data_IF_684049191360
#
_entry.id   IF_684049191360
#
_cell.length_a   1.000
_cell.length_b   1.000
_cell.length_c   1.000
_cell.angle_alpha   90.00
_cell.angle_beta   90.00
_cell.angle_gamma   90.00
#
_symmetry.space_group_name_H-M   'P 1'
#
loop_
_entity.id
_entity.type
_entity.pdbx_description
1 polymer ?
#
# COMPACT_ATOMS: atom_id res chain seq x y z
N UNK A 1 -3.14 -47.65 46.02
CA UNK A 1 -3.04 -46.21 45.94
C UNK A 1 -1.81 -45.63 45.02
N UNK A 2 -1.03 -46.45 44.52
CA UNK A 2 0.05 -46.26 43.01
C UNK A 2 -0.78 -45.06 41.76
N UNK A 3 -1.83 -46.11 41.38
CA UNK A 3 -2.49 -45.66 39.59
C UNK A 3 -3.13 -44.79 39.76
N UNK A 4 -3.87 -43.89 41.17
CA UNK A 4 -4.63 -42.60 41.28
C UNK A 4 -3.58 -41.78 41.12
N UNK A 5 -2.12 -41.79 41.50
CA UNK A 5 -1.09 -40.69 40.93
C UNK A 5 -0.64 -40.26 40.13
N UNK A 6 -0.82 -41.62 39.22
CA UNK A 6 -0.28 -41.65 37.90
C UNK A 6 -1.39 -40.90 36.79
N UNK A 7 -2.90 -41.07 37.12
CA UNK A 7 -3.82 -40.62 36.28
C UNK A 7 -3.85 -39.20 36.78
N UNK A 8 -3.89 -38.61 37.94
CA UNK A 8 -3.64 -37.46 38.22
C UNK A 8 -2.86 -36.73 37.83
N UNK A 9 -1.16 -37.35 37.33
CA UNK A 9 -0.18 -36.51 36.63
C UNK A 9 -0.41 -36.43 35.16
N UNK A 10 -0.51 -37.05 34.82
CA UNK A 10 -0.99 -37.13 33.19
C UNK A 10 -2.00 -36.46 32.75
N UNK A 11 -3.11 -36.46 33.55
CA UNK A 11 -4.02 -35.16 33.47
C UNK A 11 -3.74 -33.71 33.97
N UNK A 12 -2.88 -33.70 34.75
CA UNK A 12 -2.42 -32.69 35.05
C UNK A 12 -1.36 -31.90 33.96
N UNK A 13 -0.25 -33.17 33.55
CA UNK A 13 -0.01 -32.58 32.18
C UNK A 13 -0.10 -32.25 30.99
N UNK A 14 -1.45 -33.06 30.59
CA UNK A 14 -2.22 -32.77 29.54
C UNK A 14 -3.18 -31.24 29.42
N UNK A 15 -3.94 -30.99 31.02
CA UNK A 15 -3.72 -29.75 31.18
C UNK A 15 -2.71 -28.71 31.03
N UNK A 16 -1.83 -29.00 31.55
CA UNK A 16 -0.30 -28.28 31.78
C UNK A 16 -0.01 -27.91 30.26
N UNK A 17 -0.19 -28.70 28.89
CA UNK A 17 0.59 -28.04 27.80
C UNK A 17 -0.71 -27.78 26.90
N UNK A 18 -2.00 -28.12 27.07
CA UNK A 18 -3.02 -27.44 26.32
C UNK A 18 -2.94 -25.73 27.05
N UNK A 19 -3.09 -25.53 28.42
CA UNK A 19 -2.87 -23.82 28.48
C UNK A 19 -1.42 -23.43 27.95
N UNK A 20 -0.33 -24.26 27.73
CA UNK A 20 1.10 -23.85 27.35
C UNK A 20 0.54 -23.37 25.75
N UNK A 21 -0.11 -24.43 25.26
CA UNK A 21 -0.02 -24.46 23.53
C UNK A 21 -0.97 -23.11 23.45
N UNK A 22 -2.37 -22.67 24.11
CA UNK A 22 -3.90 -21.81 24.04
C UNK A 22 -2.70 -20.34 24.15
N UNK A 23 -1.54 -20.38 25.17
CA UNK A 23 -0.62 -18.92 25.71
C UNK A 23 -0.05 -18.79 24.72
N UNK A 24 0.69 -20.07 23.77
CA UNK A 24 1.70 -19.90 22.53
C UNK A 24 1.04 -18.79 21.17
N UNK A 25 -0.19 -19.85 21.21
CA UNK A 25 -1.00 -19.27 20.27
C UNK A 25 -1.43 -17.50 20.20
N UNK A 26 -1.83 -17.68 21.70
CA UNK A 26 -2.44 -16.53 22.17
C UNK A 26 -1.25 -14.90 21.72
N UNK A 27 0.35 -15.23 22.43
CA UNK A 27 1.05 -14.57 22.02
C UNK A 27 1.78 -14.60 20.42
N UNK A 28 1.72 -15.52 19.79
CA UNK A 28 2.02 -15.17 18.16
C UNK A 28 0.80 -14.29 17.69
N UNK A 29 -0.64 -14.38 17.66
CA UNK A 29 -1.56 -13.52 17.17
C UNK A 29 -1.58 -12.78 17.79
N UNK A 30 -0.75 -11.91 19.13
CA UNK A 30 -0.48 -10.65 19.45
C UNK A 30 0.64 -10.41 18.83
N UNK A 31 1.40 -10.72 19.00
CA UNK A 31 2.74 -10.71 17.81
C UNK A 31 2.17 -10.44 16.29
N UNK A 32 2.13 -11.21 15.65
CA UNK A 32 1.40 -10.70 14.59
C UNK A 32 0.64 -9.20 14.39
N UNK A 33 -0.77 -9.44 15.04
CA UNK A 33 -1.63 -8.14 15.30
C UNK A 33 -0.90 -7.05 15.61
N UNK A 34 0.51 -6.81 16.85
CA UNK A 34 0.98 -5.77 17.08
C UNK A 34 2.06 -5.57 15.59
N UNK A 35 2.77 -6.53 15.02
CA UNK A 35 3.91 -6.42 13.43
C UNK A 35 2.68 -5.49 12.51
N UNK A 36 1.57 -6.04 12.07
CA UNK A 36 0.68 -5.73 11.41
C UNK A 36 0.24 -4.43 11.54
N UNK A 37 -0.62 -4.00 12.26
CA UNK A 37 -0.91 -2.54 12.92
C UNK A 37 0.62 -1.71 12.71
N UNK A 38 1.98 -2.29 13.45
CA UNK A 38 2.74 -1.11 12.80
C UNK A 38 3.41 -0.80 11.44
N UNK A 39 3.56 -2.08 10.80
CA UNK A 39 3.54 -2.25 9.34
C UNK A 39 2.26 -1.00 8.58
N UNK A 40 1.13 -1.19 9.07
CA UNK A 40 0.29 -0.56 8.50
C UNK A 40 0.31 1.04 8.74
N UNK A 41 0.65 1.53 10.33
CA UNK A 41 1.04 2.67 10.46
C UNK A 41 2.34 3.29 9.93
N UNK A 42 3.04 2.55 9.56
CA UNK A 42 4.27 2.36 8.99
C UNK A 42 4.01 2.99 7.19
N UNK A 43 3.07 2.18 6.67
CA UNK A 43 2.62 2.05 5.20
C UNK A 43 1.60 3.47 5.00
N UNK A 44 1.00 3.51 6.09
CA UNK A 44 0.04 4.97 5.57
C UNK A 44 0.63 6.30 6.17
N UNK A 45 1.77 6.23 6.74
CA UNK A 45 3.08 7.35 6.89
C UNK A 45 3.70 7.48 5.84
N UNK A 46 4.31 6.47 4.68
CA UNK A 46 4.79 6.69 4.19
C UNK A 46 4.01 7.04 2.94
N UNK A 47 2.91 6.64 2.97
CA UNK A 47 1.66 7.25 1.85
C UNK A 47 1.36 8.69 2.05
N UNK A 48 1.62 9.10 3.37
CA UNK A 48 1.23 10.53 3.50
C UNK A 48 2.33 11.22 3.34
N UNK A 49 3.60 10.80 3.24
CA UNK A 49 4.59 11.58 3.18
C UNK A 49 4.88 11.38 1.42
N UNK A 50 4.58 10.33 0.89
CA UNK A 50 4.60 10.18 -0.48
C UNK A 50 3.65 11.44 -1.19
N UNK A 51 2.21 11.27 -0.56
CA UNK A 51 0.98 12.42 -1.42
C UNK A 51 1.81 13.59 -1.32
N UNK A 52 2.11 14.04 0.30
CA UNK A 52 2.64 15.37 0.26
C UNK A 52 3.91 15.68 -0.25
N UNK A 53 5.22 15.01 -0.23
CA UNK A 53 5.93 15.02 -1.59
C UNK A 53 5.59 15.28 -3.17
N UNK A 54 4.65 14.64 -3.52
CA UNK A 54 3.79 14.72 -4.71
C UNK A 54 3.24 16.17 -4.87
N UNK A 55 2.00 16.31 -3.74
CA UNK A 55 1.83 17.74 -4.02
C UNK A 55 2.29 19.12 -4.05
N UNK A 56 4.07 18.63 -3.01
CA UNK A 56 4.68 20.31 -3.00
C UNK A 56 5.35 19.78 -3.98
N UNK A 57 6.12 19.22 -5.17
CA UNK A 57 6.53 18.96 -6.35
C UNK A 57 5.60 19.76 -7.14
N UNK A 58 4.54 19.10 -7.48
CA UNK A 58 3.43 19.60 -8.31
C UNK A 58 2.87 21.66 -8.09
N UNK A 59 2.84 21.69 -7.10
CA UNK A 59 2.70 23.38 -6.63
C UNK A 59 3.93 24.01 -7.53
N UNK A 60 5.59 23.51 -6.66
CA UNK A 60 6.47 24.00 -6.99
C UNK A 60 6.70 24.19 -8.94
N UNK A 61 6.44 23.11 -9.63
CA UNK A 61 6.07 23.09 -11.20
C UNK A 61 5.32 24.02 -11.67
N UNK A 62 3.93 24.20 -10.52
CA UNK A 62 3.22 25.28 -11.47
C UNK A 62 3.45 26.63 -11.26
N UNK A 63 4.58 26.99 -9.85
CA UNK A 63 5.12 28.25 -10.08
C UNK A 63 6.35 28.53 -11.23
N UNK A 64 6.59 27.57 -11.22
CA UNK A 64 7.74 27.67 -12.54
C UNK A 64 7.33 27.51 -13.80
N UNK A 65 6.56 27.02 -14.00
CA UNK A 65 5.67 27.41 -15.61
C UNK A 65 6.68 27.12 -16.75
N UNK A 66 6.92 27.36 -17.58
CA UNK A 66 7.62 27.63 -18.61
C UNK A 66 8.97 28.35 -18.31
N UNK A 67 9.12 28.91 -17.35
CA UNK A 67 10.76 29.48 -16.61
C UNK A 67 11.75 28.54 -16.07
N UNK A 68 11.20 27.28 -16.00
CA UNK A 68 12.06 26.33 -15.42
C UNK A 68 13.32 25.75 -16.54
N UNK A 69 14.20 26.66 -15.76
CA UNK A 69 15.95 25.92 -16.07
C UNK A 69 15.43 24.26 -16.56
N UNK A 70 16.01 23.99 -17.80
CA UNK A 70 16.02 22.62 -18.30
C UNK A 70 17.11 21.12 -17.76
N UNK A 71 18.29 21.91 -17.11
CA UNK A 71 18.66 21.34 -16.06
C UNK A 71 18.00 21.24 -14.69
N UNK A 72 16.96 21.55 -14.21
CA UNK A 72 16.60 21.01 -13.03
C UNK A 72 15.51 19.90 -13.18
N UNK A 73 14.97 20.08 -15.12
CA UNK A 73 13.79 19.38 -15.39
C UNK A 73 14.56 18.21 -16.09
N UNK A 74 15.92 18.07 -15.91
CA UNK A 74 17.01 16.81 -16.36
C UNK A 74 16.98 16.31 -15.33
N UNK A 75 17.49 17.02 -13.83
CA UNK A 75 18.17 16.45 -12.64
C UNK A 75 16.45 15.75 -11.80
N UNK A 76 15.14 16.47 -12.12
CA UNK A 76 13.91 15.87 -11.82
C UNK A 76 13.76 14.02 -12.26
N UNK A 77 14.16 14.52 -13.46
CA UNK A 77 13.46 13.11 -14.80
C UNK A 77 14.84 11.84 -14.08
N UNK A 78 16.21 12.28 -13.89
CA UNK A 78 17.09 11.30 -13.63
C UNK A 78 16.62 10.96 -12.19
N UNK A 79 16.38 11.75 -11.20
CA UNK A 79 15.68 11.37 -9.49
C UNK A 79 14.51 10.28 -9.88
N UNK A 80 13.42 10.71 -10.93
CA UNK A 80 12.19 9.85 -10.96
C UNK A 80 12.50 8.45 -11.52
N UNK A 81 13.81 8.46 -12.39
CA UNK A 81 13.95 7.29 -13.18
C UNK A 81 14.92 6.46 -12.01
N UNK A 82 15.57 6.94 -11.34
CA UNK A 82 16.52 6.32 -10.43
C UNK A 82 15.71 5.66 -9.39
N UNK A 83 14.34 6.18 -8.63
CA UNK A 83 13.53 5.67 -7.92
C UNK A 83 13.02 4.69 -8.39
N UNK A 84 12.08 4.84 -10.10
CA UNK A 84 11.60 3.89 -10.43
C UNK A 84 12.43 2.64 -11.01
N UNK A 85 13.18 2.56 -11.09
CA UNK A 85 14.60 1.32 -11.39
C UNK A 85 14.59 1.08 -9.96
N UNK A 86 15.25 1.87 -8.87
CA UNK A 86 15.34 1.48 -7.73
C UNK A 86 14.47 0.84 -6.96
N UNK A 87 12.55 1.06 -7.18
CA UNK A 87 11.42 0.40 -6.50
C UNK A 87 11.22 -0.96 -7.27
N UNK A 88 12.09 -0.76 -9.06
CA UNK A 88 11.38 -2.19 -9.74
C UNK A 88 12.92 -3.09 -9.64
N UNK A 89 13.86 -2.72 -9.62
CA UNK A 89 14.93 -4.05 -8.66
C UNK A 89 14.69 -4.49 -7.66
N UNK A 90 14.14 -3.84 -6.22
CA UNK A 90 13.36 -3.76 -5.11
C UNK A 90 12.68 -4.92 -5.29
N UNK A 91 11.71 -4.97 -6.17
CA UNK A 91 10.15 -5.60 -6.76
C UNK A 91 10.81 -6.80 -7.09
N UNK A 92 11.82 -7.01 -7.98
CA UNK A 92 12.17 -8.16 -8.55
C UNK A 92 13.29 -9.00 -7.28
N UNK A 93 13.59 -8.72 -6.62
CA UNK A 93 13.53 -9.34 -5.35
C UNK A 93 12.65 -10.29 -4.69
N UNK A 94 11.56 -9.62 -4.37
CA UNK A 94 10.16 -10.02 -4.17
C UNK A 94 9.21 -10.90 -5.55
N UNK A 95 10.05 -12.18 -5.13
CA UNK A 95 9.48 -12.95 -6.46
C UNK A 95 7.98 -13.51 -6.12
N UNK A 96 6.90 -12.23 -6.67
CA UNK A 96 5.55 -12.95 -6.85
C UNK A 96 5.26 -13.86 -7.78
N UNK A 97 6.22 -14.53 -8.13
CA UNK A 97 6.33 -15.60 -9.16
C UNK A 97 6.26 -16.57 -8.61
N UNK A 98 5.94 -17.07 -7.75
CA UNK A 98 5.95 -18.57 -6.95
C UNK A 98 4.36 -18.88 -7.15
N UNK A 99 3.64 -17.96 -6.60
CA UNK A 99 2.56 -18.47 -6.09
C UNK A 99 1.26 -17.20 -6.90
N UNK A 100 1.56 -16.56 -8.21
CA UNK A 100 0.22 -16.27 -9.19
C UNK A 100 0.75 -17.08 -10.14
N UNK A 101 -0.55 -17.72 -10.34
CA UNK A 101 -0.40 -18.03 -11.25
C UNK A 101 -0.28 -17.05 -13.13
N UNK A 102 0.51 -17.04 -13.88
CA UNK A 102 0.77 -16.59 -14.78
C UNK A 102 0.03 -15.96 -15.87
N UNK A 103 -1.45 -16.89 -15.61
CA UNK A 103 -2.47 -17.30 -16.50
C UNK A 103 -3.51 -16.37 -15.85
N UNK A 104 -3.39 -15.78 -14.77
CA UNK A 104 -4.39 -15.17 -13.92
C UNK A 104 -3.96 -14.44 -12.69
N UNK A 105 -3.27 -13.13 -13.77
CA UNK A 105 -2.71 -11.73 -13.53
C UNK A 105 -4.26 -10.87 -12.63
N UNK A 106 -4.17 -10.00 -11.53
CA UNK A 106 -5.44 -9.39 -11.30
C UNK A 106 -5.07 -8.01 -11.82
N UNK A 107 -6.49 -7.63 -12.99
CA UNK A 107 -6.35 -7.28 -14.23
C UNK A 107 -7.25 -5.80 -13.33
N UNK A 108 -6.85 -4.59 -14.19
CA UNK A 108 -6.61 -3.59 -13.45
C UNK A 108 -8.42 -2.92 -13.48
N UNK A 109 -9.23 -2.79 -12.34
CA UNK A 109 -10.39 -2.18 -12.41
C UNK A 109 -10.55 -0.78 -12.39
N UNK A 110 -12.03 0.05 -12.05
CA UNK A 110 -12.47 1.15 -12.41
C UNK A 110 -12.03 1.89 -11.65
N UNK A 111 -11.30 1.65 -10.29
CA UNK A 111 -10.25 2.12 -9.16
C UNK A 111 -9.19 2.68 -9.32
N UNK A 112 -8.37 1.88 -9.99
CA UNK A 112 -7.15 1.87 -10.29
C UNK A 112 -6.85 2.55 -11.87
N UNK A 113 -7.82 2.77 -12.56
CA UNK A 113 -7.82 3.51 -13.77
C UNK A 113 -8.03 4.95 -13.08
N UNK A 114 -9.05 5.51 -12.15
CA UNK A 114 -9.38 6.13 -11.60
C UNK A 114 -8.08 7.05 -10.82
N UNK A 115 -7.95 6.05 -10.23
CA UNK A 115 -6.55 6.37 -8.92
C UNK A 115 -5.22 7.32 -9.98
N UNK A 116 -4.78 5.85 -11.29
CA UNK A 116 -4.16 6.71 -12.69
C UNK A 116 -4.46 8.12 -12.89
N UNK A 117 -5.68 8.47 -13.64
CA UNK A 117 -6.39 9.70 -13.84
C UNK A 117 -6.00 10.70 -12.88
N UNK A 118 -6.36 10.43 -11.65
CA UNK A 118 -6.22 11.37 -10.58
C UNK A 118 -4.60 11.79 -10.07
N UNK A 119 -3.69 11.11 -10.87
CA UNK A 119 -2.34 11.57 -10.71
C UNK A 119 -2.03 12.52 -11.30
N UNK A 120 -2.52 12.30 -12.68
CA UNK A 120 -2.46 13.27 -13.40
C UNK A 120 -2.67 14.18 -13.96
N UNK A 121 -3.98 14.34 -12.88
CA UNK A 121 -4.99 15.50 -13.41
C UNK A 121 -4.32 16.88 -13.56
N UNK A 122 -3.41 17.43 -12.33
CA UNK A 122 -2.79 18.72 -12.27
C UNK A 122 -2.33 19.17 -13.41
N UNK A 123 -1.52 18.49 -14.43
CA UNK A 123 -1.25 18.08 -15.82
C UNK A 123 -2.21 18.93 -16.83
N UNK A 124 -3.26 18.92 -16.32
CA UNK A 124 -4.35 19.57 -17.30
C UNK A 124 -5.20 21.21 -16.42
N UNK A 125 -4.55 20.91 -15.30
CA UNK A 125 -5.41 22.44 -15.18
C UNK A 125 -3.99 23.23 -15.15
N UNK A 126 -2.85 23.19 -14.86
CA UNK A 126 -1.54 23.35 -15.20
C UNK A 126 -1.47 25.00 -15.18
N UNK A 127 -2.20 25.38 -16.87
CA UNK A 127 -1.48 26.84 -17.17
C UNK A 127 -2.97 27.64 -16.52
N UNK A 128 -3.93 27.24 -16.13
CA UNK A 128 -4.47 27.71 -14.97
C UNK A 128 -4.44 28.64 -13.89
N UNK A 129 -3.24 27.38 -12.93
CA UNK A 129 -2.99 27.45 -11.99
C UNK A 129 -1.56 28.48 -11.71
N UNK A 130 -1.03 28.33 -12.81
CA UNK A 130 0.17 29.32 -13.17
C UNK A 130 -0.10 30.86 -12.53
N UNK A 131 0.79 31.40 -12.01
CA UNK A 131 1.31 32.57 -11.67
C UNK A 131 -0.24 32.91 -10.36
N UNK A 132 -1.08 31.94 -9.89
CA UNK A 132 -2.14 32.26 -9.45
C UNK A 132 -1.53 31.44 -8.22
N UNK A 133 -0.48 32.06 -6.89
CA UNK A 133 -0.01 31.23 -5.68
C UNK A 133 -0.77 30.78 -4.99
N UNK A 134 -1.92 31.37 -4.56
CA UNK A 134 -2.95 31.40 -3.83
C UNK A 134 -3.90 30.21 -4.03
N UNK A 135 -4.26 29.95 -5.17
CA UNK A 135 -5.23 29.06 -5.64
C UNK A 135 -4.19 27.91 -6.06
N UNK A 136 -3.14 28.04 -6.50
CA UNK A 136 -2.37 26.39 -6.65
C UNK A 136 -2.17 26.24 -5.32
N UNK A 137 -1.76 26.78 -4.29
CA UNK A 137 -1.89 25.69 -3.33
C UNK A 137 -2.79 25.33 -2.39
N UNK A 138 -4.27 26.16 -2.75
CA UNK A 138 -5.28 25.02 -2.09
C UNK A 138 -5.53 23.86 -3.43
N UNK A 139 -5.53 24.01 -4.62
CA UNK A 139 -5.36 22.81 -5.16
C UNK A 139 -4.46 21.88 -5.17
N UNK A 140 -3.14 22.33 -5.22
CA UNK A 140 -2.32 21.61 -4.95
C UNK A 140 -2.69 20.50 -3.49
N UNK A 141 -3.24 21.08 -2.40
CA UNK A 141 -3.41 20.59 -1.03
C UNK A 141 -4.58 19.86 -1.21
N UNK A 142 -5.53 19.72 -2.40
CA UNK A 142 -6.75 19.42 -2.12
C UNK A 142 -6.38 18.00 -2.52
N UNK A 143 -5.37 18.25 -3.94
CA UNK A 143 -5.42 17.19 -4.63
C UNK A 143 -4.40 16.18 -4.23
N UNK A 144 -3.48 17.12 -3.24
CA UNK A 144 -2.56 15.47 -2.11
C UNK A 144 -3.39 15.21 -1.58
N UNK A 145 -4.70 15.18 -1.16
CA UNK A 145 -4.90 14.80 -0.08
C UNK A 145 -6.04 13.39 -0.64
N UNK A 146 -6.34 13.80 -2.19
CA UNK A 146 -7.06 12.76 -3.01
C UNK A 146 -5.92 11.61 -3.43
N UNK A 147 -4.72 12.26 -3.80
CA UNK A 147 -3.40 11.33 -3.74
C UNK A 147 -3.48 9.98 -2.65
N UNK A 148 -3.45 10.96 -1.44
CA UNK A 148 -3.12 9.86 -0.34
C UNK A 148 -4.11 9.16 -0.15
N UNK A 149 -5.40 9.14 -0.24
CA UNK A 149 -6.63 8.72 -0.14
C UNK A 149 -6.58 7.45 -1.13
N UNK A 150 -6.11 7.78 -2.59
CA UNK A 150 -6.11 6.70 -3.47
C UNK A 150 -4.83 5.82 -2.93
N UNK A 151 -3.36 5.76 -1.90
CA UNK A 151 -2.81 5.11 -2.09
C UNK A 151 -3.25 4.02 -0.61
N UNK A 152 -3.95 5.11 0.09
CA UNK A 152 -4.07 4.72 1.22
C UNK A 152 -5.38 3.55 1.42
N UNK A 153 -6.08 3.96 -0.22
CA UNK A 153 -7.42 3.03 -0.10
C UNK A 153 -7.51 1.53 -0.68
N UNK A 154 -6.01 1.24 -1.09
CA UNK A 154 -5.44 -0.14 -1.78
C UNK A 154 -5.75 0.32 -3.45
N UNK A 155 -6.72 1.97 -4.05
CA UNK A 155 -7.00 1.70 -5.59
C UNK A 155 -5.87 1.20 -6.56
N UNK A 156 -4.41 1.77 -5.84
CA UNK A 156 -3.48 1.30 -6.70
C UNK A 156 -2.93 0.37 -6.55
N UNK A 157 -2.85 -0.93 -5.28
CA UNK A 157 -2.59 -2.25 -4.71
C UNK A 157 -3.09 -3.25 -5.55
N UNK A 158 -2.36 -3.39 -7.37
CA UNK A 158 -3.06 -4.89 -7.79
C UNK A 158 -2.89 -6.33 -6.90
N UNK A 159 -2.26 -6.20 -5.73
CA UNK A 159 -1.69 -7.50 -5.34
C UNK A 159 -3.00 -8.06 -4.44
N UNK A 160 -3.86 -6.82 -3.50
CA UNK A 160 -4.53 -7.43 -2.46
C UNK A 160 -6.14 -7.47 -3.37
N UNK A 161 -6.13 -8.00 -4.52
CA UNK A 161 -7.24 -7.78 -5.60
C UNK A 161 -7.71 -9.53 -5.63
N UNK A 162 -8.71 -9.77 -4.89
CA UNK A 162 -9.06 -11.37 -4.78
C UNK A 162 -9.65 -11.68 -5.98
N UNK A 163 -9.98 -12.44 -6.98
CA UNK A 163 -10.79 -12.95 -8.30
C UNK A 163 -12.20 -13.02 -7.50
N UNK A 164 -12.87 -12.28 -6.47
CA UNK A 164 -14.72 -12.15 -6.41
C UNK A 164 -15.16 -11.47 -7.26
N UNK A 165 -14.98 -12.08 -8.47
CA UNK A 165 -16.24 -11.97 -9.62
C UNK A 165 -16.51 -13.09 -10.62
N UNK A 166 -16.17 -14.19 -10.11
CA UNK A 166 -16.75 -15.66 -11.57
C UNK A 166 -16.33 -16.85 -10.70
N UNK A 167 -16.48 -17.01 -9.70
CA UNK A 167 -16.79 -18.69 -9.31
C UNK A 167 -17.77 -18.16 -8.00
N UNK A 168 -19.22 -18.20 -7.96
CA UNK A 168 -20.41 -18.23 -7.15
C UNK A 168 -20.60 -19.65 -7.61
N UNK A 169 -19.71 -20.50 -7.36
CA UNK A 169 -20.28 -21.90 -8.46
C UNK A 169 -22.27 -22.30 -7.63
N UNK A 170 -23.18 -21.74 -8.86
CA UNK A 170 -24.21 -22.12 -9.23
C UNK A 170 -24.26 -23.69 -8.78
N UNK A 171 -24.85 -23.52 -7.45
CA UNK A 171 -25.48 -25.32 -6.91
C UNK A 171 -26.51 -25.09 -6.90
N UNK A 172 -27.17 -25.24 -8.20
CA UNK A 172 -28.29 -26.18 -8.51
C UNK A 172 -28.06 -27.16 -9.05
N UNK A 173 -28.00 -28.11 -8.06
CA UNK A 173 -28.14 -29.60 -8.78
C UNK A 173 -29.80 -30.14 -8.12
#
# INVERSE_FOLDING_TARGET
MILSKVENNEKSKAKGTATMDESVHEALAFNEEVEKEQSDRRRTALNALFAAALAVLWFVLIQWGNGMPWWLSLGLVVVCAGVGLWVGAKKSDVRAGYRQNPFEQPQPDKKYYFGIILIFIPTFFQTFLEGHMVIAAVASTLWGLAVFWVFNSGAMDLSTRDHESNKRASGDE
#
